data_IF_708179320124
#
_entry.id   IF_708179320124
#
_cell.length_a   1.000
_cell.length_b   1.000
_cell.length_c   1.000
_cell.angle_alpha   90.00
_cell.angle_beta   90.00
_cell.angle_gamma   90.00
#
_symmetry.space_group_name_H-M   'P 1'
#
loop_
_entity.id
_entity.type
_entity.pdbx_description
1 polymer ?
#
# COMPACT_ATOMS: atom_id res chain seq x y z
N UNK A 1 -21.55 21.35 -30.35
CA UNK A 1 -22.37 20.43 -28.77
C UNK A 1 -21.29 20.38 -28.32
N UNK A 2 -21.61 21.65 -26.99
CA UNK A 2 -20.17 21.34 -25.76
C UNK A 2 -20.65 20.33 -24.39
N UNK A 3 -20.41 19.23 -24.76
CA UNK A 3 -20.65 18.15 -23.34
C UNK A 3 -19.55 18.90 -22.37
N UNK A 4 -19.98 20.05 -21.13
CA UNK A 4 -19.89 19.87 -19.90
C UNK A 4 -19.74 19.04 -18.92
N UNK A 5 -17.98 18.27 -18.75
CA UNK A 5 -18.08 17.47 -17.81
C UNK A 5 -18.30 18.08 -16.84
N UNK A 6 -19.61 17.63 -15.98
CA UNK A 6 -19.84 18.03 -14.68
C UNK A 6 -18.85 16.85 -13.97
N UNK A 7 -18.03 17.55 -13.09
CA UNK A 7 -17.20 16.70 -12.51
C UNK A 7 -18.16 16.62 -11.01
N UNK A 8 -18.46 15.28 -11.15
CA UNK A 8 -19.25 14.72 -9.95
C UNK A 8 -18.39 14.68 -8.94
N UNK A 9 -18.04 15.38 -8.14
CA UNK A 9 -17.26 15.01 -6.83
C UNK A 9 -18.03 13.82 -5.95
N UNK A 10 -18.01 12.93 -6.14
CA UNK A 10 -18.03 11.55 -5.07
C UNK A 10 -17.95 11.72 -3.59
N UNK A 11 -19.12 11.67 -3.06
CA UNK A 11 -18.74 11.45 -1.46
C UNK A 11 -17.79 10.74 -1.11
N UNK A 12 -16.91 11.21 -0.46
CA UNK A 12 -15.15 10.64 0.07
C UNK A 12 -15.72 9.92 1.73
N UNK A 13 -16.12 9.64 1.96
CA UNK A 13 -16.29 9.75 3.72
C UNK A 13 -15.39 9.03 4.27
N UNK A 14 -14.66 8.33 3.97
CA UNK A 14 -12.85 7.97 4.33
C UNK A 14 -12.38 9.01 4.71
N UNK A 15 -12.10 9.77 3.90
CA UNK A 15 -11.68 11.61 4.70
C UNK A 15 -11.99 12.01 6.08
N UNK A 16 -13.23 11.93 5.78
CA UNK A 16 -13.89 12.50 7.65
C UNK A 16 -13.07 11.93 8.54
N UNK A 17 -13.37 10.29 8.37
CA UNK A 17 -13.20 9.30 9.35
C UNK A 17 -11.26 9.66 9.44
N UNK A 18 -10.54 9.49 8.68
CA UNK A 18 -9.33 9.96 8.49
C UNK A 18 -8.72 11.41 9.42
N UNK A 19 -9.31 12.33 9.60
CA UNK A 19 -8.84 13.38 10.40
C UNK A 19 -9.10 13.03 11.66
N UNK A 20 -10.13 12.13 12.02
CA UNK A 20 -10.49 11.80 13.50
C UNK A 20 -9.56 10.86 13.67
N UNK A 21 -8.36 10.30 13.34
CA UNK A 21 -7.35 9.44 13.66
C UNK A 21 -6.57 9.77 13.93
N UNK A 22 -5.96 11.17 14.45
CA UNK A 22 -5.29 12.18 14.69
C UNK A 22 -4.46 11.32 16.31
N UNK A 23 -5.26 11.02 16.97
CA UNK A 23 -4.71 10.59 18.42
C UNK A 23 -4.01 9.59 18.64
N UNK A 24 -3.24 9.24 19.50
CA UNK A 24 -2.00 8.42 19.63
C UNK A 24 -2.79 7.21 20.35
N UNK A 25 -4.20 7.04 21.12
CA UNK A 25 -4.83 5.84 21.62
C UNK A 25 -3.96 4.88 22.17
N UNK A 26 -4.31 3.76 22.19
CA UNK A 26 -4.32 2.27 22.45
C UNK A 26 -4.20 1.53 22.29
N UNK A 27 -2.95 0.74 22.55
CA UNK A 27 -2.08 -0.64 22.08
C UNK A 27 -2.88 -1.86 22.69
N UNK A 28 -3.44 -2.90 21.62
CA UNK A 28 -4.57 -3.64 22.36
C UNK A 28 -3.61 -4.72 21.53
N UNK A 29 -3.39 -6.23 22.72
CA UNK A 29 -2.60 -7.16 22.43
C UNK A 29 -4.09 -7.88 22.14
N UNK A 30 -5.39 -7.86 21.99
CA UNK A 30 -6.21 -8.70 22.01
C UNK A 30 -6.81 -9.11 20.67
N UNK A 31 -6.03 -8.68 19.68
CA UNK A 31 -6.18 -9.14 18.34
C UNK A 31 -5.11 -9.59 17.84
N UNK A 32 -5.23 -10.50 16.77
CA UNK A 32 -4.37 -11.46 15.98
C UNK A 32 -4.49 -11.15 13.96
N UNK A 33 -3.23 -10.92 14.19
CA UNK A 33 -3.16 -10.60 12.96
C UNK A 33 -3.24 -12.06 11.96
N UNK A 34 -3.85 -13.05 11.43
CA UNK A 34 -3.94 -14.00 10.96
C UNK A 34 -2.52 -14.30 9.72
N UNK A 35 -1.88 -15.33 9.80
CA UNK A 35 -1.29 -15.57 8.99
C UNK A 35 -1.08 -16.98 8.20
N UNK A 36 -1.66 -16.92 7.02
CA UNK A 36 -2.18 -17.57 5.76
C UNK A 36 -1.17 -18.31 5.12
N UNK A 37 -1.16 -19.56 4.93
CA UNK A 37 0.19 -20.30 4.44
C UNK A 37 -0.68 -20.67 3.18
N UNK A 38 0.07 -19.96 1.97
CA UNK A 38 -0.19 -20.44 0.53
C UNK A 38 0.48 -21.39 -0.22
N UNK A 39 1.16 -22.32 0.48
CA UNK A 39 1.97 -23.64 -0.07
C UNK A 39 0.47 -24.83 -0.60
N UNK A 40 0.72 -25.10 -1.81
CA UNK A 40 0.23 -25.84 -1.92
C UNK A 40 -1.10 -25.09 -3.07
N UNK A 41 -1.46 -24.10 -3.45
CA UNK A 41 -2.19 -22.91 -3.70
C UNK A 41 -3.24 -23.76 -4.04
N UNK A 42 -2.81 -24.36 -5.50
CA UNK A 42 -4.29 -24.51 -6.28
C UNK A 42 -4.44 -25.59 -6.39
N UNK A 43 -3.89 -26.48 -5.07
CA UNK A 43 -5.03 -27.51 -4.58
C UNK A 43 -6.03 -27.09 -3.37
N UNK A 44 -5.35 -26.22 -2.89
CA UNK A 44 -6.05 -25.62 -1.93
C UNK A 44 -7.06 -24.33 -2.05
N UNK A 45 -6.88 -23.73 -3.11
CA UNK A 45 -7.46 -22.53 -3.48
C UNK A 45 -8.53 -22.07 -2.95
N UNK A 46 -9.65 -22.86 -2.50
CA UNK A 46 -10.84 -22.53 -2.52
C UNK A 46 -10.81 -22.64 -0.32
N UNK A 47 -10.17 -23.74 0.33
CA UNK A 47 -9.47 -23.49 1.74
C UNK A 47 -8.43 -21.85 1.94
N UNK A 48 -7.96 -21.50 1.14
CA UNK A 48 -6.99 -20.66 1.38
C UNK A 48 -8.12 -19.07 0.51
N UNK A 49 -9.46 -19.06 0.12
CA UNK A 49 -9.78 -18.12 -0.06
C UNK A 49 -10.49 -18.13 0.77
N UNK A 50 -11.17 -18.85 1.81
CA UNK A 50 -12.38 -18.84 3.01
C UNK A 50 -11.06 -17.96 3.83
N UNK A 51 -10.27 -18.86 4.33
CA UNK A 51 -8.86 -17.71 5.10
C UNK A 51 -8.62 -16.41 5.11
N UNK A 52 -8.64 -16.19 4.11
CA UNK A 52 -8.01 -14.59 3.38
C UNK A 52 -9.44 -13.97 3.47
N UNK A 53 -10.45 -14.03 2.99
CA UNK A 53 -12.08 -13.58 2.97
C UNK A 53 -12.11 -13.55 4.92
N UNK A 54 -12.24 -14.21 5.79
CA UNK A 54 -12.42 -14.30 7.15
C UNK A 54 -11.27 -13.38 8.01
N UNK A 55 -10.32 -13.55 7.44
CA UNK A 55 -9.36 -12.31 7.81
C UNK A 55 -9.36 -10.79 7.26
N UNK A 56 -9.72 -10.58 5.81
CA UNK A 56 -10.41 -9.24 5.55
C UNK A 56 -11.46 -8.84 6.23
N UNK A 57 -12.64 -9.80 6.50
CA UNK A 57 -13.94 -9.34 7.26
C UNK A 57 -13.42 -9.17 8.40
N UNK A 58 -12.73 -9.28 9.50
CA UNK A 58 -12.13 -8.93 10.97
C UNK A 58 -11.12 -8.03 11.29
N UNK A 59 -10.59 -7.62 10.43
CA UNK A 59 -9.03 -6.63 10.61
C UNK A 59 -9.11 -5.78 9.47
N UNK A 60 -9.21 -6.43 8.14
CA UNK A 60 -8.56 -6.17 6.79
C UNK A 60 -7.34 -6.08 6.42
N UNK A 61 -6.14 -6.97 7.63
CA UNK A 61 -5.25 -6.58 7.30
C UNK A 61 -5.01 -8.80 7.84
N UNK A 62 -3.87 -9.26 6.89
CA UNK A 62 -3.42 -10.46 7.37
C UNK A 62 -2.17 -10.53 6.96
N UNK A 63 -1.40 -12.09 7.23
CA UNK A 63 -0.06 -12.20 6.69
C UNK A 63 -0.31 -13.43 5.83
N UNK A 64 0.86 -13.30 4.98
CA UNK A 64 0.39 -14.44 3.71
C UNK A 64 2.17 -14.82 3.96
N UNK A 65 2.50 -16.46 4.26
CA UNK A 65 3.60 -17.54 4.26
C UNK A 65 3.80 -18.03 2.54
N UNK A 66 4.69 -18.61 2.65
CA UNK A 66 4.98 -19.69 1.18
C UNK A 66 4.53 -19.04 0.56
N UNK A 67 4.29 -17.52 0.27
CA UNK A 67 3.88 -16.60 -1.15
C UNK A 67 4.87 -16.94 -2.66
N UNK A 68 5.36 -17.48 -2.71
CA UNK A 68 6.32 -18.00 -4.16
C UNK A 68 8.02 -16.86 -4.44
N UNK A 69 7.71 -16.12 -3.55
CA UNK A 69 8.38 -14.89 -3.46
C UNK A 69 9.90 -15.47 -3.18
N UNK A 70 11.13 -15.57 -3.85
CA UNK A 70 12.11 -15.85 -3.16
C UNK A 70 13.07 -14.81 -2.51
N UNK A 71 13.47 -15.35 -1.02
CA UNK A 71 13.94 -14.51 0.20
C UNK A 71 15.35 -13.43 -0.70
N UNK A 72 15.76 -14.48 -1.58
CA UNK A 72 16.94 -13.70 -2.08
C UNK A 72 16.55 -12.47 -2.89
N UNK A 73 15.53 -12.31 -3.54
CA UNK A 73 14.64 -11.09 -4.25
C UNK A 73 14.45 -10.25 -3.44
N UNK A 74 14.09 -10.63 -2.53
CA UNK A 74 13.42 -9.54 -1.37
C UNK A 74 14.24 -8.97 -0.83
N UNK A 75 15.47 -9.75 -0.83
CA UNK A 75 16.58 -9.03 0.06
C UNK A 75 17.15 -8.49 -0.57
N UNK A 76 17.61 -8.38 -2.18
CA UNK A 76 18.45 -7.49 -2.86
C UNK A 76 17.54 -6.38 -3.38
N UNK A 77 15.89 -6.66 -3.11
CA UNK A 77 15.23 -5.26 -3.25
C UNK A 77 15.09 -4.30 -2.82
N UNK A 78 15.42 -5.15 -0.90
CA UNK A 78 15.80 -3.80 0.09
C UNK A 78 17.09 -3.28 0.39
N UNK A 79 18.23 -4.20 -0.43
CA UNK A 79 19.87 -3.65 -0.59
C UNK A 79 19.22 -2.57 -1.81
N UNK A 80 18.59 -2.94 -2.88
CA UNK A 80 18.68 -1.51 -3.51
C UNK A 80 17.87 -0.54 -3.59
N UNK A 81 17.07 -0.43 -2.17
CA UNK A 81 16.15 0.64 -2.05
C UNK A 81 17.13 1.27 -0.93
N UNK A 82 17.99 0.67 0.41
CA UNK A 82 18.99 1.18 1.00
C UNK A 82 20.03 1.85 -0.24
N UNK A 83 20.63 1.34 -1.20
CA UNK A 83 21.86 2.08 -2.28
C UNK A 83 21.10 3.36 -2.95
N UNK A 84 20.05 3.14 -3.28
CA UNK A 84 18.82 4.15 -3.72
C UNK A 84 18.76 5.49 -2.58
N UNK A 85 18.75 4.97 -1.34
CA UNK A 85 18.07 6.27 -0.44
C UNK A 85 19.59 6.97 0.01
N UNK A 86 20.69 5.81 0.00
CA UNK A 86 22.14 6.64 0.01
C UNK A 86 22.87 7.79 -1.18
N UNK A 87 22.02 7.51 -2.09
CA UNK A 87 22.26 8.68 -3.35
C UNK A 87 22.59 10.15 -2.03
N UNK A 88 23.22 10.70 -3.12
CA UNK A 88 23.12 12.18 -2.43
C UNK A 88 21.88 12.66 -2.82
N UNK A 89 21.20 13.82 -2.23
CA UNK A 89 20.19 14.44 -2.35
C UNK A 89 19.85 15.04 -4.03
N UNK A 90 20.86 15.91 -4.43
CA UNK A 90 21.33 16.52 -5.60
C UNK A 90 20.94 15.21 -6.54
N UNK A 91 21.48 14.15 -6.56
CA UNK A 91 20.91 13.31 -7.40
C UNK A 91 19.58 12.19 -7.35
N UNK A 92 19.13 12.39 -6.12
CA UNK A 92 17.28 12.09 -5.71
C UNK A 92 16.52 12.98 -6.46
N UNK A 93 16.98 14.25 -6.38
CA UNK A 93 16.27 15.40 -7.12
C UNK A 93 16.48 15.57 -8.57
N UNK A 94 16.93 15.20 -8.99
CA UNK A 94 17.20 14.48 -10.63
C UNK A 94 15.61 14.24 -11.06
N UNK A 95 15.22 12.81 -10.07
CA UNK A 95 13.75 12.43 -10.29
C UNK A 95 12.73 12.40 -9.73
N UNK A 96 12.13 13.65 -9.43
CA UNK A 96 11.29 14.21 -8.54
C UNK A 96 9.81 13.52 -8.95
N UNK A 97 8.93 13.25 -7.76
CA UNK A 97 8.16 12.64 -8.33
C UNK A 97 6.86 13.39 -8.94
N UNK A 98 6.22 12.84 -9.97
CA UNK A 98 4.84 13.41 -10.88
C UNK A 98 4.24 12.19 -10.71
N UNK A 99 2.78 12.42 -10.84
CA UNK A 99 2.10 11.10 -10.41
C UNK A 99 2.44 10.24 -9.44
N UNK A 100 2.42 8.81 -10.10
CA UNK A 100 3.04 7.78 -9.16
C UNK A 100 4.08 7.69 -9.48
N UNK A 101 5.37 8.01 -9.73
CA UNK A 101 6.55 7.80 -10.24
C UNK A 101 7.13 8.72 -9.79
N UNK A 102 8.70 8.52 -9.12
CA UNK A 102 9.82 9.15 -8.71
C UNK A 102 10.08 9.52 -7.11
N UNK A 103 11.39 10.25 -7.02
CA UNK A 103 11.12 10.27 -5.59
C UNK A 103 10.51 12.21 -4.78
N UNK A 104 10.17 11.69 -3.80
CA UNK A 104 10.15 12.20 -2.92
C UNK A 104 10.54 12.58 -1.35
N UNK A 105 10.63 13.56 -0.75
CA UNK A 105 10.58 13.50 1.14
C UNK A 105 9.94 14.59 1.60
N UNK A 106 9.67 14.33 2.70
CA UNK A 106 8.41 14.55 3.76
C UNK A 106 7.57 15.33 2.82
N UNK A 107 6.51 15.10 1.95
CA UNK A 107 5.73 15.78 0.97
C UNK A 107 4.33 15.22 1.57
N UNK A 108 4.37 14.19 2.01
CA UNK A 108 2.74 13.32 2.44
C UNK A 108 2.67 14.13 3.63
N UNK A 109 1.58 14.92 3.78
CA UNK A 109 1.20 15.53 4.52
C UNK A 109 -0.68 14.95 5.27
N UNK A 110 -0.63 14.08 6.56
CA UNK A 110 -1.89 13.23 6.23
C UNK A 110 -2.99 14.30 7.24
N UNK A 111 -4.26 14.46 7.06
CA UNK A 111 -5.28 15.00 7.55
C UNK A 111 -5.98 14.82 9.00
N UNK A 112 -5.02 13.09 9.56
CA UNK A 112 -5.32 13.19 10.96
C UNK A 112 -3.88 13.72 11.83
N UNK A 113 -2.77 14.18 11.48
CA UNK A 113 -1.97 14.74 11.54
C UNK A 113 -1.09 15.72 11.62
N UNK A 114 -1.92 16.60 10.28
CA UNK A 114 -1.29 17.60 9.71
C UNK A 114 -0.39 18.36 9.87
N UNK A 115 0.71 17.17 9.99
CA UNK A 115 1.73 17.05 9.96
C UNK A 115 2.59 16.20 8.57
N UNK A 116 3.99 16.47 8.07
CA UNK A 116 4.75 15.70 7.01
C UNK A 116 4.95 14.16 7.98
N UNK A 117 4.87 13.16 7.09
CA UNK A 117 5.60 11.95 7.27
C UNK A 117 7.08 12.11 7.11
N UNK A 118 7.47 11.45 8.68
CA UNK A 118 9.12 11.69 8.83
C UNK A 118 9.50 10.27 7.66
N UNK A 119 9.26 10.76 6.37
CA UNK A 119 9.71 9.84 5.62
C UNK A 119 10.60 10.26 4.18
N UNK A 120 11.25 9.54 3.44
CA UNK A 120 11.05 9.37 1.87
C UNK A 120 10.82 8.51 1.29
N UNK A 121 10.23 9.08 0.48
CA UNK A 121 10.03 7.56 -0.68
C UNK A 121 10.04 7.48 -2.22
N UNK A 122 10.43 6.48 -2.90
CA UNK A 122 10.88 6.46 -4.27
C UNK A 122 9.49 5.49 -4.82
N UNK A 123 9.08 5.80 -5.76
CA UNK A 123 7.89 5.18 -6.31
C UNK A 123 8.11 4.67 -8.27
N UNK A 124 7.57 3.55 -8.37
CA UNK A 124 8.13 3.13 -9.90
C UNK A 124 6.36 2.30 -10.02
N UNK A 125 6.36 3.06 -11.33
CA UNK A 125 5.00 2.57 -12.19
C UNK A 125 5.00 2.44 -13.37
N UNK A 126 5.60 1.49 -13.88
CA UNK A 126 5.72 1.03 -14.86
C UNK A 126 5.78 2.03 -16.64
N UNK A 127 4.23 3.00 -16.71
CA UNK A 127 4.42 3.69 -17.75
C UNK A 127 5.10 5.04 -17.52
N UNK A 128 5.19 4.72 -16.42
CA UNK A 128 5.81 6.75 -15.68
C UNK A 128 6.63 6.52 -15.61
N UNK A 129 7.68 5.78 -15.90
CA UNK A 129 8.89 5.72 -15.19
C UNK A 129 10.08 6.29 -16.73
N UNK A 130 9.54 6.73 -18.03
CA UNK A 130 10.80 7.32 -18.54
C UNK A 130 11.74 8.74 -18.46
N UNK A 131 12.42 8.73 -18.20
CA UNK A 131 13.43 9.96 -17.68
C UNK A 131 13.63 9.78 -16.22
N UNK A 132 12.79 8.60 -15.28
CA UNK A 132 13.06 8.40 -14.03
C UNK A 132 13.82 7.13 -13.06
N UNK A 133 14.47 6.66 -13.95
CA UNK A 133 15.32 5.70 -13.85
C UNK A 133 16.54 6.24 -13.79
N UNK A 134 17.63 6.14 -12.35
CA UNK A 134 18.34 6.19 -12.11
C UNK A 134 19.53 5.21 -13.01
N UNK A 135 20.77 6.51 -13.65
CA UNK A 135 21.74 5.32 -14.61
C UNK A 135 22.13 4.43 -14.19
N UNK A 136 22.58 3.43 -14.75
CA UNK A 136 23.61 2.13 -14.23
C UNK A 136 25.01 2.95 -13.50
N UNK A 137 25.59 4.26 -14.28
CA UNK A 137 27.20 4.97 -13.67
C UNK A 137 26.37 5.03 -12.16
N UNK A 138 25.13 5.48 -11.55
CA UNK A 138 24.69 5.83 -10.39
C UNK A 138 24.22 5.00 -9.92
N UNK A 139 23.84 3.83 -10.29
CA UNK A 139 23.29 2.77 -9.59
C UNK A 139 22.94 1.55 -10.18
N UNK A 140 23.68 0.77 -10.21
CA UNK A 140 24.41 -0.31 -11.27
C UNK A 140 23.20 -1.30 -11.36
N UNK A 141 22.32 -1.98 -12.16
CA UNK A 141 21.50 -3.06 -11.91
C UNK A 141 20.22 -2.67 -11.12
N UNK A 142 19.91 -1.65 -10.73
CA UNK A 142 18.81 -1.13 -9.87
C UNK A 142 17.50 -1.55 -11.08
N UNK A 143 17.35 -0.93 -12.06
CA UNK A 143 16.08 -0.88 -12.89
C UNK A 143 15.62 -1.76 -13.18
N UNK A 144 16.87 -3.05 -13.35
CA UNK A 144 16.67 -4.57 -13.30
C UNK A 144 15.98 -5.20 -12.48
N UNK A 145 16.88 -5.03 -11.40
CA UNK A 145 16.52 -5.93 -10.35
C UNK A 145 14.98 -5.27 -9.57
N UNK A 146 14.79 -4.18 -9.24
CA UNK A 146 13.39 -3.04 -9.16
C UNK A 146 12.10 -3.87 -9.82
N UNK A 147 12.60 -3.94 -11.28
CA UNK A 147 11.50 -4.29 -12.08
C UNK A 147 10.85 -5.89 -12.55
N UNK A 148 11.77 -6.56 -11.94
CA UNK A 148 11.87 -8.53 -11.91
C UNK A 148 11.26 -7.92 -9.92
N UNK A 149 11.54 -7.82 -9.07
CA UNK A 149 10.79 -7.47 -8.19
C UNK A 149 9.46 -6.99 -8.00
N UNK A 150 8.76 -6.20 -8.64
CA UNK A 150 7.71 -5.56 -9.30
C UNK A 150 7.04 -6.67 -9.76
N UNK A 151 7.44 -7.46 -10.55
CA UNK A 151 6.49 -8.71 -11.57
C UNK A 151 6.34 -9.85 -10.69
N UNK A 152 7.27 -9.90 -9.23
CA UNK A 152 7.09 -11.03 -9.02
C UNK A 152 6.20 -10.57 -7.86
N UNK A 153 5.96 -9.33 -6.98
CA UNK A 153 4.60 -8.40 -6.28
C UNK A 153 3.64 -8.40 -7.17
N UNK A 154 3.04 -8.26 -8.90
CA UNK A 154 1.81 -8.39 -9.43
C UNK A 154 1.97 -9.74 -9.13
N UNK A 155 2.30 -10.85 -9.51
CA UNK A 155 2.26 -12.23 -9.78
C UNK A 155 1.73 -13.08 -8.53
N UNK A 156 1.53 -12.32 -7.16
CA UNK A 156 1.19 -12.58 -5.88
C UNK A 156 -0.15 -11.92 -5.66
N UNK A 157 0.14 -10.48 -6.04
CA UNK A 157 -1.02 -9.46 -5.83
C UNK A 157 -2.66 -10.21 -6.92
N UNK A 158 -1.96 -11.04 -7.46
CA UNK A 158 -3.57 -11.04 -8.28
C UNK A 158 -3.21 -12.49 -8.41
N UNK A 159 -2.81 -13.46 -7.42
CA UNK A 159 -2.98 -15.15 -6.83
C UNK A 159 -3.69 -14.19 -5.71
N UNK A 160 -3.57 -13.54 -5.11
CA UNK A 160 -4.19 -13.28 -3.48
C UNK A 160 -5.75 -12.46 -4.11
N UNK A 161 -5.48 -11.83 -5.06
CA UNK A 161 -6.77 -11.37 -5.41
C UNK A 161 -7.90 -11.96 -6.41
N UNK A 162 -7.39 -12.86 -6.85
CA UNK A 162 -7.93 -13.87 -7.55
C UNK A 162 -8.50 -14.96 -6.71
N UNK A 163 -8.78 -15.14 -5.34
CA UNK A 163 -8.78 -15.51 -4.02
C UNK A 163 -10.38 -14.58 -4.08
N UNK A 164 -10.27 -13.17 -4.36
CA UNK A 164 -11.64 -12.41 -3.56
C UNK A 164 -12.51 -12.41 -4.71
N UNK A 165 -11.72 -12.24 -5.98
CA UNK A 165 -12.73 -12.45 -7.32
C UNK A 165 -13.84 -13.87 -6.64
N UNK A 166 -13.45 -15.19 -6.54
CA UNK A 166 -14.55 -16.20 -6.39
C UNK A 166 -15.13 -15.61 -4.94
N UNK A 167 -15.15 -15.33 -3.85
CA UNK A 167 -15.71 -14.79 -3.19
C UNK A 167 -17.01 -13.66 -3.11
N UNK A 168 -16.73 -13.01 -3.96
CA UNK A 168 -17.11 -11.63 -4.92
C UNK A 168 -18.24 -12.11 -5.55
N UNK A 169 -18.22 -13.56 -6.18
CA UNK A 169 -18.76 -13.86 -7.49
C UNK A 169 -18.14 -13.38 -8.83
N UNK A 170 -17.26 -13.00 -9.01
CA UNK A 170 -16.16 -12.27 -9.86
C UNK A 170 -15.71 -13.55 -10.71
N UNK A 171 -15.26 -13.47 -11.93
CA UNK A 171 -14.69 -14.62 -13.16
C UNK A 171 -13.27 -14.76 -11.92
N UNK A 172 -12.68 -15.76 -11.75
CA UNK A 172 -11.14 -15.64 -11.40
C UNK A 172 -10.15 -14.84 -11.94
N UNK A 173 -10.32 -14.24 -13.16
CA UNK A 173 -9.32 -13.57 -13.76
C UNK A 173 -9.76 -12.23 -13.61
N UNK A 174 -10.76 -11.61 -12.97
CA UNK A 174 -11.39 -10.41 -12.94
C UNK A 174 -10.03 -9.69 -12.55
N UNK A 175 -9.44 -9.36 -11.29
CA UNK A 175 -8.80 -8.95 -11.32
C UNK A 175 -7.44 -8.61 -11.95
N UNK A 176 -6.83 -9.94 -12.65
CA UNK A 176 -6.17 -9.78 -13.36
C UNK A 176 -6.22 -9.23 -14.60
N UNK A 177 -7.19 -9.23 -15.03
CA UNK A 177 -7.64 -8.38 -16.28
C UNK A 177 -7.53 -6.86 -15.83
N UNK A 178 -8.32 -6.35 -14.81
CA UNK A 178 -8.36 -4.85 -14.33
C UNK A 178 -6.96 -4.68 -13.81
N UNK A 179 -5.99 -5.65 -14.21
CA UNK A 179 -4.81 -4.71 -13.38
C UNK A 179 -3.63 -5.63 -14.40
N UNK A 180 -3.65 -5.31 -15.70
CA UNK A 180 -2.91 -6.05 -17.11
C UNK A 180 -1.50 -5.32 -17.12
N UNK A 181 -0.54 -5.81 -16.73
CA UNK A 181 0.90 -4.80 -16.79
C UNK A 181 1.53 -4.32 -18.07
N UNK A 182 0.44 -5.00 -19.44
CA UNK A 182 0.86 -4.93 -20.86
C UNK A 182 0.16 -3.57 -21.34
N UNK A 183 -0.41 -3.04 -20.85
CA UNK A 183 -1.51 -1.89 -20.62
C UNK A 183 -0.55 -0.28 -20.65
N UNK A 184 -0.70 0.22 -21.91
CA UNK A 184 -0.18 2.00 -21.28
C UNK A 184 -0.90 2.37 -20.10
N UNK A 185 -2.77 1.74 -19.73
CA UNK A 185 -3.37 2.70 -18.74
C UNK A 185 -3.12 1.99 -16.96
N UNK A 186 -1.73 0.99 -17.22
CA UNK A 186 -1.16 0.54 -16.01
C UNK A 186 -1.06 1.24 -14.99
N UNK A 187 -1.02 1.11 -13.85
CA UNK A 187 -1.07 1.70 -12.49
C UNK A 187 -0.82 1.39 -10.82
N UNK A 188 -0.35 -0.36 -10.78
CA UNK A 188 0.11 -0.64 -10.09
C UNK A 188 1.45 -0.23 -9.85
N UNK A 189 1.88 0.17 -8.16
CA UNK A 189 3.33 1.17 -7.99
C UNK A 189 4.35 0.17 -7.05
N UNK A 190 5.07 -0.22 -7.09
CA UNK A 190 6.14 0.02 -6.10
C UNK A 190 6.97 0.90 -5.80
N UNK A 191 6.74 1.19 -4.39
CA UNK A 191 7.27 2.04 -3.26
C UNK A 191 8.20 1.89 -2.64
N UNK A 192 9.18 2.00 -2.67
CA UNK A 192 10.29 2.05 -1.76
C UNK A 192 10.07 3.25 -0.72
N UNK A 193 10.47 3.16 0.34
CA UNK A 193 9.95 3.81 1.81
C UNK A 193 11.33 3.73 2.54
N UNK A 194 11.79 4.61 2.97
CA UNK A 194 12.81 5.21 3.62
C UNK A 194 12.02 5.83 4.89
N UNK A 195 12.67 5.26 6.57
CA UNK A 195 12.23 6.32 7.26
C UNK A 195 13.14 6.71 8.05
N UNK A 196 13.07 8.07 8.36
CA UNK A 196 14.71 8.96 9.35
C UNK A 196 14.72 8.05 10.33
N UNK A 197 15.83 7.94 10.57
CA UNK A 197 16.21 7.63 12.31
C UNK A 197 15.67 8.59 13.28
N UNK A 198 15.12 8.06 14.38
CA UNK A 198 14.90 9.22 15.34
C UNK A 198 15.55 10.31 15.87
N UNK A 199 16.73 10.26 15.80
CA UNK A 199 16.91 11.67 16.15
C UNK A 199 17.36 12.68 15.37
N UNK A 200 16.71 12.26 13.58
CA UNK A 200 16.59 12.79 12.69
C UNK A 200 14.96 13.70 12.29
N UNK A 201 14.23 12.73 13.22
CA UNK A 201 12.45 12.90 13.27
C UNK A 201 12.39 14.09 13.41
N UNK A 202 11.65 14.85 14.31
CA UNK A 202 11.04 15.91 14.75
C UNK A 202 9.85 15.24 15.47
N UNK A 203 10.28 15.87 17.19
CA UNK A 203 9.80 15.33 18.26
C UNK A 203 8.19 15.53 18.25
N UNK A 204 7.52 14.49 18.29
CA UNK A 204 5.58 14.67 18.02
C UNK A 204 5.63 14.20 16.73
N UNK A 205 5.96 13.89 15.78
CA UNK A 205 6.14 13.56 13.94
C UNK A 205 5.82 11.84 14.53
N UNK A 206 5.40 11.07 13.35
CA UNK A 206 5.02 10.29 13.23
C UNK A 206 5.94 9.89 11.99
N UNK A 207 6.73 8.08 12.00
CA UNK A 207 6.40 7.47 10.89
C UNK A 207 5.80 7.59 9.73
N UNK A 208 4.73 7.51 9.62
CA UNK A 208 3.74 7.40 9.07
C UNK A 208 2.74 7.82 9.94
N UNK A 209 1.55 8.96 9.78
CA UNK A 209 0.04 8.81 10.44
C UNK A 209 -0.82 8.17 9.81
N UNK A 210 -2.00 8.40 10.30
CA UNK A 210 -3.12 7.22 10.23
C UNK A 210 -3.77 7.19 9.09
N UNK A 211 -3.75 6.61 7.99
CA UNK A 211 -4.47 6.53 7.00
C UNK A 211 -5.06 5.07 5.83
N UNK A 212 -5.40 5.09 5.23
CA UNK A 212 -6.31 3.77 4.40
C UNK A 212 -4.78 4.03 3.46
N UNK A 213 -5.19 2.97 2.66
CA UNK A 213 -4.76 2.62 1.41
C UNK A 213 -5.43 2.93 -0.20
N UNK A 214 -5.54 3.58 -0.79
CA UNK A 214 -6.13 3.55 -2.34
C UNK A 214 -6.41 2.51 -3.22
N UNK A 215 -5.95 1.71 -3.07
CA UNK A 215 -5.55 0.51 -3.89
C UNK A 215 -6.90 -0.44 -3.50
N UNK A 216 -6.39 -1.85 -4.62
CA UNK A 216 -7.41 -3.04 -4.24
C UNK A 216 -6.56 -3.73 -2.64
N UNK A 217 -5.15 -3.84 -3.19
CA UNK A 217 -4.73 -5.03 -2.02
C UNK A 217 -3.05 -4.50 -2.08
N UNK A 218 -2.59 -4.10 -0.67
CA UNK A 218 -0.93 -3.51 -0.98
C UNK A 218 -0.37 -4.91 0.18
N UNK A 219 0.45 -5.16 -0.31
CA UNK A 219 1.70 -5.91 -0.32
C UNK A 219 2.59 -5.40 0.34
N UNK A 220 3.21 -5.37 2.08
CA UNK A 220 4.06 -5.20 2.57
C UNK A 220 5.15 -5.88 2.93
N UNK A 221 6.52 -5.46 2.35
CA UNK A 221 7.54 -5.79 3.08
C UNK A 221 8.48 -5.29 4.11
N UNK A 222 8.92 -5.67 4.95
CA UNK A 222 9.06 -5.44 6.24
C UNK A 222 10.34 -5.75 6.66
N UNK A 223 11.30 -5.18 7.57
CA UNK A 223 12.32 -5.68 8.21
C UNK A 223 12.36 -6.82 9.53
N UNK A 224 12.71 -7.67 9.96
CA UNK A 224 13.07 -7.96 11.21
C UNK A 224 13.98 -7.04 11.88
N UNK A 225 12.85 -6.86 13.37
CA UNK A 225 13.69 -5.96 13.92
C UNK A 225 13.06 -4.26 13.39
N UNK A 226 12.54 -3.42 12.75
CA UNK A 226 12.05 -2.66 12.56
C UNK A 226 10.48 -2.66 12.07
N UNK A 227 10.01 -2.31 13.28
CA UNK A 227 8.32 -2.60 13.83
C UNK A 227 8.40 -1.09 13.69
N UNK A 228 6.95 -1.38 14.25
CA UNK A 228 6.00 0.40 14.37
C UNK A 228 4.66 0.58 13.27
N UNK A 229 4.56 -0.37 12.56
CA UNK A 229 2.84 -1.03 11.70
C UNK A 229 2.42 -1.08 13.08
N UNK A 230 1.11 -0.23 13.06
CA UNK A 230 -0.26 -0.45 13.56
C UNK A 230 -1.38 -0.30 12.73
N UNK A 231 -2.49 -1.42 13.04
CA UNK A 231 -3.57 -1.36 12.90
C UNK A 231 -4.58 -0.99 13.51
N UNK A 232 -5.51 -0.16 12.93
CA UNK A 232 -7.16 0.10 13.70
C UNK A 232 -8.81 -0.39 13.10
N UNK A 233 -8.69 -1.65 13.34
CA UNK A 233 -10.08 -2.11 12.58
C UNK A 233 -11.02 -0.94 12.79
N UNK A 234 -11.87 -0.87 11.69
CA UNK A 234 -13.15 0.14 11.07
C UNK A 234 -13.79 -0.08 12.34
N UNK A 235 -14.23 -1.02 12.91
CA UNK A 235 -15.45 -1.55 14.09
C UNK A 235 -14.64 -0.63 15.39
N UNK A 236 -13.79 -0.41 15.79
CA UNK A 236 -12.95 0.27 16.93
C UNK A 236 -12.38 1.66 16.50
N UNK A 237 -12.67 2.09 15.56
CA UNK A 237 -11.94 3.45 15.13
C UNK A 237 -12.08 4.45 16.07
N UNK A 238 -13.40 4.47 16.71
CA UNK A 238 -13.93 5.28 17.74
C UNK A 238 -12.67 4.99 19.00
N UNK A 239 -12.67 4.18 19.26
CA UNK A 239 -11.97 3.70 20.62
C UNK A 239 -10.31 3.65 20.25
N UNK A 240 -9.74 4.14 19.06
CA UNK A 240 -8.54 4.48 18.18
C UNK A 240 -7.62 2.95 19.10
N UNK A 241 -8.00 1.93 19.24
CA UNK A 241 -7.46 0.59 19.91
C UNK A 241 -6.61 -0.17 18.49
N UNK A 242 -5.30 0.24 18.71
CA UNK A 242 -4.17 0.12 17.37
C UNK A 242 -3.68 -1.14 17.67
N UNK A 243 -3.33 -2.49 17.09
CA UNK A 243 -2.65 -3.47 17.13
C UNK A 243 -1.39 -3.36 16.38
N UNK A 244 -0.20 -4.33 17.04
CA UNK A 244 0.89 -3.77 16.69
C UNK A 244 1.06 -5.02 15.57
N UNK A 245 1.92 -4.88 14.17
CA UNK A 245 1.77 -6.33 13.14
C UNK A 245 3.68 -6.24 13.42
N UNK A 246 3.96 -7.27 13.69
CA UNK A 246 5.55 -8.02 13.99
C UNK A 246 6.24 -8.15 12.92
N UNK A 247 6.89 -7.38 12.30
CA UNK A 247 7.76 -7.51 10.94
C UNK A 247 8.71 -9.26 11.34
N UNK A 248 8.19 -9.60 10.21
CA UNK A 248 8.54 -11.22 9.80
C UNK A 248 9.72 -11.22 8.67
N UNK A 249 10.52 -11.73 8.15
CA UNK A 249 11.52 -12.05 7.08
C UNK A 249 10.84 -12.86 6.03
N UNK A 250 10.30 -13.69 6.27
CA UNK A 250 9.37 -14.62 5.36
C UNK A 250 7.91 -14.98 5.21
N UNK A 251 7.48 -13.63 6.10
CA UNK A 251 5.65 -13.03 5.83
C UNK A 251 5.73 -11.55 5.29
N UNK A 252 4.83 -11.73 4.54
CA UNK A 252 4.74 -10.04 4.04
C UNK A 252 2.99 -10.35 4.21
N UNK A 253 3.01 -8.87 4.80
CA UNK A 253 1.83 -8.01 5.45
C UNK A 253 1.25 -7.56 4.16
N UNK A 254 -0.28 -8.24 4.33
CA UNK A 254 -1.30 -7.83 3.32
C UNK A 254 -2.36 -6.87 4.13
N UNK A 255 -2.93 -5.81 3.05
CA UNK A 255 -4.13 -5.24 3.38
C UNK A 255 -5.39 -4.99 2.58
N UNK A 256 -5.93 -4.91 2.84
CA UNK A 256 -7.55 -4.64 1.50
C UNK A 256 -7.70 -2.46 1.41
N UNK A 257 -7.28 -2.34 0.54
CA UNK A 257 -7.52 -0.77 -0.08
C UNK A 257 -9.10 -0.40 -0.40
N UNK A 258 -8.67 0.70 -0.59
CA UNK A 258 -10.26 1.76 -0.63
C UNK A 258 -11.45 0.82 -1.89
N UNK A 259 -9.90 0.69 -2.67
CA UNK A 259 -10.44 0.33 -4.31
C UNK A 259 -11.43 -0.92 -4.14
N UNK A 260 -10.81 -1.49 -3.11
CA UNK A 260 -11.65 -3.08 -3.22
C UNK A 260 -12.62 -2.86 -2.00
N UNK A 261 -12.43 -1.98 -1.25
CA UNK A 261 -13.72 -1.80 -0.05
C UNK A 261 -15.11 -1.41 -1.18
N UNK A 262 -14.27 -0.34 -1.72
CA UNK A 262 -16.00 0.12 -3.01
C UNK A 262 -15.96 -0.93 -3.59
N UNK A 263 -15.43 -2.02 -4.39
CA UNK A 263 -15.50 -2.56 -4.82
C UNK A 263 -16.31 -4.21 -4.75
N UNK A 264 -15.86 -4.42 -3.39
CA UNK A 264 -16.85 -4.77 -2.27
C UNK A 264 -18.13 -4.93 -2.13
N UNK A 265 -18.70 -3.51 -2.75
CA UNK A 265 -19.72 -2.69 -1.68
C UNK A 265 -19.87 -2.51 -0.22
N UNK A 266 -18.89 -2.83 -0.16
CA UNK A 266 -18.25 -2.52 1.42
C UNK A 266 -18.48 -3.29 2.33
N UNK A 267 -17.92 -4.75 1.75
CA UNK A 267 -18.02 -6.31 2.38
C UNK A 267 -16.13 -6.19 2.95
N UNK A 268 -15.59 -5.91 2.49
CA UNK A 268 -14.61 -5.90 2.72
C UNK A 268 -13.99 -4.76 3.11
N UNK A 269 -13.36 -4.24 4.11
CA UNK A 269 -13.22 -3.09 5.10
C UNK A 269 -11.92 -2.40 4.79
N UNK A 270 -11.41 -1.70 4.08
CA UNK A 270 -10.26 -1.11 4.32
C UNK A 270 -10.29 -0.15 5.54
N UNK A 271 -8.91 -0.36 6.19
CA UNK A 271 -8.77 0.06 7.67
C UNK A 271 -7.72 1.04 7.83
N UNK A 272 -7.46 1.86 8.92
CA UNK A 272 -6.48 2.99 9.25
C UNK A 272 -5.12 1.71 10.00
N UNK A 273 -4.29 2.52 9.11
CA UNK A 273 -3.22 2.16 9.60
C UNK A 273 -2.03 3.14 9.65
N UNK A 274 -1.06 2.67 10.89
CA UNK A 274 -0.36 4.24 10.92
C UNK A 274 1.24 3.46 10.98
N UNK A 275 2.28 4.05 11.08
CA UNK A 275 3.63 4.03 11.75
C UNK A 275 4.31 4.64 12.78
N UNK A 276 4.19 4.13 14.11
CA UNK A 276 4.63 5.17 15.18
C UNK A 276 6.13 5.03 14.85
N UNK A 277 6.64 5.99 16.07
CA UNK A 277 8.13 6.09 16.24
C UNK A 277 8.37 4.82 17.58
N UNK A 278 10.37 4.68 16.70
CA UNK A 278 9.90 3.28 18.25
C UNK A 278 10.43 3.67 19.42
N UNK A 279 9.79 2.56 20.57
CA UNK A 279 10.24 2.70 21.75
C UNK A 279 11.50 3.01 21.99
N UNK A 280 11.70 3.63 23.22
CA UNK A 280 13.07 4.05 23.78
C UNK A 280 14.47 2.34 24.00
N UNK A 281 13.13 1.49 23.75
CA UNK A 281 13.70 0.08 24.15
C UNK A 281 14.36 -0.72 22.10
N UNK A 282 13.34 -0.07 21.51
CA UNK A 282 13.65 -0.16 19.98
C UNK A 282 14.81 0.11 19.37
N UNK A 283 14.80 -0.62 17.77
CA UNK A 283 15.66 -0.09 17.12
C UNK A 283 15.28 1.44 16.67
N UNK A 284 16.33 2.28 16.96
CA UNK A 284 16.26 3.77 16.64
C UNK A 284 16.39 4.34 15.26
N UNK A 285 16.69 3.68 14.17
CA UNK A 285 17.68 3.96 13.53
C UNK A 285 16.97 4.05 12.40
N UNK A 286 17.10 4.13 10.84
CA UNK A 286 16.48 4.35 9.55
C UNK A 286 15.58 2.93 9.48
N UNK A 287 14.38 2.71 9.17
CA UNK A 287 13.27 2.00 9.39
C UNK A 287 13.53 1.86 7.34
N UNK A 288 13.50 0.46 6.73
CA UNK A 288 13.25 0.61 5.31
C UNK A 288 11.77 0.01 5.30
N UNK A 289 10.70 0.08 3.70
CA UNK A 289 9.42 -0.90 3.89
C UNK A 289 9.45 -0.70 2.04
N UNK A 290 9.37 -2.02 1.66
CA UNK A 290 8.88 -1.89 0.32
C UNK A 290 7.21 -2.15 0.40
N UNK A 291 6.44 -1.35 -0.53
CA UNK A 291 5.01 -1.59 -0.22
C UNK A 291 4.78 -1.38 -1.87
N UNK A 292 3.93 -2.64 -2.58
CA UNK A 292 3.32 -2.98 -3.66
C UNK A 292 1.63 -2.78 -3.73
N UNK A 293 1.19 -1.72 -4.24
CA UNK A 293 0.00 -1.28 -4.68
C UNK A 293 -0.48 -1.91 -5.67
N UNK A 294 -1.68 -3.15 -5.69
CA UNK A 294 -2.43 -3.48 -6.50
C UNK A 294 -3.67 -2.58 -7.04
N UNK A 295 -3.35 -1.69 -7.70
CA UNK A 295 -4.11 -0.34 -8.65
C UNK A 295 -4.54 -1.15 -9.71
N UNK A 296 -6.45 -0.91 -10.02
CA UNK A 296 -6.77 -1.68 -11.35
C UNK A 296 -6.07 -0.44 -11.96
N UNK A 297 -6.16 -0.70 -14.02
CA UNK A 297 -5.67 -0.03 -14.68
C UNK A 297 -6.89 1.27 -14.38
N UNK A 298 -6.19 2.32 -15.32
CA UNK A 298 -6.79 3.61 -15.16
C UNK A 298 -8.38 3.70 -15.68
N UNK A 299 -8.30 3.20 -16.71
CA UNK A 299 -9.74 3.27 -17.64
C UNK A 299 -10.80 1.75 -17.03
N UNK A 300 -10.02 0.85 -16.24
CA UNK A 300 -11.45 -0.11 -15.75
C UNK A 300 -12.15 1.10 -14.69
N UNK A 301 -13.71 0.50 -14.96
CA UNK A 301 -14.69 0.66 -14.36
C UNK A 301 -15.05 0.01 -12.65
N UNK A 302 -14.56 0.75 -11.51
CA UNK A 302 -15.27 0.55 -10.64
C UNK A 302 -16.46 0.12 -9.78
N UNK A 303 -17.43 -1.33 -9.98
CA UNK A 303 -18.54 -1.31 -9.85
C UNK A 303 -18.76 -2.69 -9.32
N UNK A 304 -19.37 -2.81 -8.00
CA UNK A 304 -19.71 -3.68 -6.97
C UNK A 304 -20.55 -4.78 -7.75
N UNK A 305 -20.45 -5.72 -7.47
CA UNK A 305 -21.77 -6.51 -7.84
C UNK A 305 -23.45 -6.61 -7.06
N UNK A 306 -23.27 -5.74 -6.39
CA UNK A 306 -25.14 -5.40 -5.88
C UNK A 306 -24.84 -3.64 -5.91
N UNK A 307 -24.09 -3.13 -6.88
CA UNK A 307 -24.07 -1.39 -7.39
C UNK A 307 -24.67 -0.49 -6.46
N UNK A 308 -23.53 -1.03 -5.01
CA UNK A 308 -23.87 0.28 -3.85
C UNK A 308 -23.29 1.71 -4.22
N UNK A 309 -22.63 2.12 -5.55
CA UNK A 309 -22.42 3.06 -5.75
C UNK A 309 -22.35 3.11 -7.13
N UNK A 310 -22.29 4.33 -7.41
CA UNK A 310 -22.44 4.52 -9.25
C UNK A 310 -20.79 4.06 -9.53
N UNK A 311 -20.60 3.80 -11.13
CA UNK A 311 -19.45 3.26 -11.28
C UNK A 311 -18.26 4.62 -11.48
N UNK A 312 -16.93 4.21 -11.51
CA UNK A 312 -15.95 5.48 -11.23
C UNK A 312 -15.12 4.65 -12.26
N UNK A 313 -13.87 5.42 -13.08
CA UNK A 313 -13.19 4.86 -13.65
C UNK A 313 -11.90 5.12 -12.00
N UNK A 314 -11.36 3.65 -12.57
CA UNK A 314 -10.55 3.47 -10.91
C UNK A 314 -9.35 4.36 -11.30
N UNK A 315 -8.95 5.54 -12.34
CA UNK A 315 -7.99 6.65 -12.48
C UNK A 315 -8.77 7.95 -11.73
N UNK A 316 -10.40 8.24 -12.00
CA UNK A 316 -10.89 9.64 -11.45
C UNK A 316 -10.84 9.05 -9.95
N UNK A 317 -11.17 7.51 -9.22
CA UNK A 317 -11.15 7.22 -8.11
C UNK A 317 -10.21 7.61 -7.56
N UNK A 318 -9.07 7.09 -7.63
CA UNK A 318 -7.38 7.16 -7.31
C UNK A 318 -6.80 8.62 -7.06
N UNK A 319 -7.11 9.39 -8.81
CA UNK A 319 -7.43 11.03 -8.00
C UNK A 319 -7.71 11.86 -7.30
N UNK A 320 -9.58 11.43 -7.03
CA UNK A 320 -9.95 12.01 -6.06
C UNK A 320 -9.16 11.96 -4.53
N UNK A 321 -8.92 10.63 -4.25
CA UNK A 321 -8.12 10.10 -3.28
C UNK A 321 -7.47 10.86 -2.88
N UNK A 322 -6.14 10.99 -4.07
CA UNK A 322 -4.79 11.47 -3.64
C UNK A 322 -5.24 13.07 -3.55
N UNK A 323 -5.62 13.87 -4.38
CA UNK A 323 -6.25 15.18 -4.44
C UNK A 323 -6.60 15.48 -2.73
N UNK A 324 -7.09 14.51 -2.33
CA UNK A 324 -8.20 15.10 -0.88
C UNK A 324 -6.56 14.64 0.38
N UNK A 325 -5.96 13.81 -0.14
CA UNK A 325 -4.53 13.76 0.73
C UNK A 325 -3.35 15.00 0.19
N UNK A 326 -3.75 15.56 -0.50
CA UNK A 326 -2.49 17.02 -0.67
C UNK A 326 -3.50 17.97 -1.05
N UNK A 327 -4.36 18.35 -0.82
CA UNK A 327 -4.85 19.66 -0.77
C UNK A 327 -5.57 20.19 0.46
N UNK A 328 -4.33 21.02 0.47
CA UNK A 328 -4.04 22.34 2.07
C UNK A 328 -3.54 21.90 3.19
N UNK A 329 -2.15 22.65 3.07
CA UNK A 329 -1.58 23.56 3.88
C UNK A 329 -2.14 24.89 3.39
#
# INVERSE_FOLDING_TARGET
MNATTQNQRYALPELEKEALMGAEGEETFAREVRCIDLSNFAARKNDIAEQLWEAALEIGFFQVSHHGIPLADIRQAFSMTEAFFDLPDEVKRQYPLAGNAGWESKAQVRPSTRTPDQKESYQITRPLMAGRWPSDRELPGFRQTMLGFESQCWQLGMKILSCFALKLGFPESFFTTAHDPQRDTYQSTLRMLHYYATEQSQQGMWRAGAHTDFDCLTLLFQRPGQGGLQVCPGKDRESQQWTSIEPREEVITCNIGDMLMRWSDDQLPSNFHRVRNPLPHEYQGPRYSLAFFCQANKDVEILGPQRKYPPISAEDYLQQRIQANFAKG
#
